data_IF_219629020202
#
_entry.id   IF_219629020202
#
_cell.length_a   1.000
_cell.length_b   1.000
_cell.length_c   1.000
_cell.angle_alpha   90.00
_cell.angle_beta   90.00
_cell.angle_gamma   90.00
#
_symmetry.space_group_name_H-M   'P 1'
#
loop_
_entity.id
_entity.type
_entity.pdbx_description
1 polymer ?
#
# COMPACT_ATOMS: atom_id res chain seq x y z
N UNK A 1 38.84 0.73 -2.76
CA UNK A 1 37.56 1.23 -2.78
C UNK A 1 37.52 1.45 -1.01
N UNK A 2 37.42 2.59 -0.60
CA UNK A 2 37.72 3.10 0.70
C UNK A 2 35.95 2.75 1.47
N UNK A 3 36.04 2.42 2.72
CA UNK A 3 34.37 2.13 3.17
C UNK A 3 33.17 3.12 2.44
N UNK A 4 33.63 4.58 2.05
CA UNK A 4 33.19 5.67 2.39
C UNK A 4 32.59 6.01 1.00
N UNK A 5 33.88 4.92 0.14
CA UNK A 5 32.82 5.44 -1.48
C UNK A 5 31.25 4.00 -1.72
N UNK A 6 31.88 3.21 -0.69
CA UNK A 6 30.87 2.13 -0.64
C UNK A 6 29.25 2.26 -0.33
N UNK A 7 29.51 2.84 0.97
CA UNK A 7 28.31 3.74 1.56
C UNK A 7 27.77 4.50 0.84
N UNK A 8 28.79 5.56 0.28
CA UNK A 8 27.79 6.68 -0.81
C UNK A 8 27.16 5.92 -2.13
N UNK A 9 27.60 4.68 -2.77
CA UNK A 9 27.05 3.75 -3.42
C UNK A 9 25.69 3.50 -2.82
N UNK A 10 25.95 2.24 -2.14
CA UNK A 10 24.52 2.06 -1.83
C UNK A 10 23.26 2.64 -1.18
N UNK A 11 23.91 4.11 -1.28
CA UNK A 11 22.46 5.80 -0.77
C UNK A 11 22.51 5.68 -1.75
N UNK A 12 23.53 5.78 -2.89
CA UNK A 12 22.74 6.77 -4.43
C UNK A 12 22.19 5.35 -5.22
N UNK A 13 22.63 3.84 -4.65
CA UNK A 13 21.63 2.73 -5.29
C UNK A 13 20.24 2.87 -4.60
N UNK A 14 20.42 3.03 -3.26
CA UNK A 14 18.94 3.23 -2.54
C UNK A 14 18.01 4.18 -3.08
N UNK A 15 18.75 5.50 -3.32
CA UNK A 15 17.80 6.87 -3.82
C UNK A 15 17.32 6.32 -4.49
N UNK A 16 17.83 6.15 -6.09
CA UNK A 16 17.70 5.44 -7.32
C UNK A 16 16.93 4.78 -7.27
N UNK A 17 16.68 3.46 -6.55
CA UNK A 17 16.18 2.01 -6.41
C UNK A 17 14.62 2.31 -5.81
N UNK A 18 14.26 3.10 -5.07
CA UNK A 18 12.80 3.72 -5.02
C UNK A 18 12.58 3.87 -6.25
N UNK A 19 12.19 3.27 -7.04
CA UNK A 19 11.66 3.41 -8.56
C UNK A 19 10.64 3.93 -8.48
N UNK A 20 10.64 4.67 -9.46
CA UNK A 20 9.23 4.81 -9.51
C UNK A 20 6.95 4.23 -9.97
N UNK A 21 7.67 2.98 -10.13
CA UNK A 21 7.17 1.90 -9.75
C UNK A 21 6.51 1.44 -8.44
N UNK A 22 7.61 1.92 -7.52
CA UNK A 22 7.08 1.96 -6.10
C UNK A 22 5.90 3.17 -5.80
N UNK A 23 6.00 4.22 -6.33
CA UNK A 23 5.30 5.24 -6.28
C UNK A 23 4.14 4.67 -7.31
N UNK A 24 4.39 4.02 -8.49
CA UNK A 24 2.78 3.74 -9.51
C UNK A 24 2.29 2.83 -8.69
N UNK A 25 2.90 1.74 -7.84
CA UNK A 25 2.17 0.94 -6.96
C UNK A 25 1.02 1.44 -6.20
N UNK A 26 2.06 2.76 -5.35
CA UNK A 26 0.81 3.53 -4.72
C UNK A 26 -0.22 4.30 -5.09
N UNK A 27 0.22 4.56 -6.59
CA UNK A 27 -1.06 5.73 -7.47
C UNK A 27 -2.10 4.63 -8.43
N UNK A 28 -1.57 3.81 -8.40
CA UNK A 28 -2.28 2.14 -9.18
C UNK A 28 -3.73 2.66 -9.12
N UNK A 29 -3.68 2.12 -7.48
CA UNK A 29 -5.20 2.51 -6.77
C UNK A 29 -6.16 3.35 -7.31
N UNK A 30 -6.00 5.16 -7.57
CA UNK A 30 -6.34 6.27 -7.44
C UNK A 30 -6.60 6.11 -9.31
N UNK A 31 -5.48 6.17 -10.41
CA UNK A 31 -6.70 5.66 -11.56
C UNK A 31 -6.53 4.43 -12.70
N UNK A 32 -6.55 2.87 -12.12
CA UNK A 32 -6.96 2.52 -12.54
C UNK A 32 -8.28 2.30 -12.28
N UNK A 33 -9.08 1.01 -13.56
CA UNK A 33 -10.31 0.42 -13.12
C UNK A 33 -10.71 -0.12 -11.66
N UNK A 34 -11.85 0.18 -11.28
CA UNK A 34 -12.52 -0.68 -10.25
C UNK A 34 -11.89 -1.81 -9.80
N UNK A 35 -12.09 -2.86 -10.99
CA UNK A 35 -11.74 -4.01 -11.07
C UNK A 35 -10.26 -4.67 -10.37
N UNK A 36 -9.27 -3.86 -11.63
CA UNK A 36 -8.04 -3.98 -11.08
C UNK A 36 -7.38 -3.01 -9.77
N UNK A 37 -8.34 -2.45 -9.49
CA UNK A 37 -7.88 -1.86 -7.78
C UNK A 37 -7.96 -3.30 -6.95
N UNK A 38 -9.13 -3.46 -7.00
CA UNK A 38 -9.80 -4.64 -5.97
C UNK A 38 -8.75 -5.57 -6.02
N UNK A 39 -8.55 -6.14 -7.59
CA UNK A 39 -7.83 -7.28 -7.71
C UNK A 39 -6.33 -6.86 -6.95
N UNK A 40 -5.71 -5.96 -6.80
CA UNK A 40 -4.40 -5.43 -6.40
C UNK A 40 -4.24 -5.47 -4.98
N UNK A 41 -5.86 -4.57 -4.45
CA UNK A 41 -5.63 -4.82 -3.11
C UNK A 41 -6.06 -6.41 -2.29
N UNK A 42 -6.67 -7.00 -2.84
CA UNK A 42 -6.63 -8.39 -2.38
C UNK A 42 -5.52 -9.32 -2.46
N UNK A 43 -4.77 -9.15 -3.75
CA UNK A 43 -3.63 -9.79 -3.86
C UNK A 43 -2.29 -9.53 -2.85
N UNK A 44 -2.31 -7.99 -2.75
CA UNK A 44 -1.38 -7.02 -1.52
C UNK A 44 -1.82 -7.58 0.39
N UNK A 45 -3.01 -8.12 0.30
CA UNK A 45 -4.14 -8.53 1.77
C UNK A 45 -3.87 -10.04 1.76
N UNK A 46 -3.52 -10.86 0.56
CA UNK A 46 -3.44 -11.98 0.97
C UNK A 46 -2.23 -12.69 1.06
N UNK A 47 -0.99 -12.16 0.37
CA UNK A 47 0.44 -11.95 0.54
C UNK A 47 0.70 -11.60 2.25
N UNK A 48 0.07 -10.56 2.70
CA UNK A 48 -0.06 -10.10 4.18
C UNK A 48 -0.23 -11.79 4.80
N UNK A 49 -1.58 -11.92 4.46
CA UNK A 49 -2.01 -13.34 5.07
C UNK A 49 -0.90 -14.18 5.13
N UNK A 50 -0.71 -15.03 4.10
CA UNK A 50 0.23 -15.69 4.20
C UNK A 50 1.76 -15.89 4.66
N UNK A 51 2.53 -14.59 4.21
CA UNK A 51 3.28 -14.24 5.56
C UNK A 51 3.11 -14.15 6.85
N UNK A 52 1.91 -14.11 7.33
CA UNK A 52 1.79 -13.80 8.50
C UNK A 52 1.50 -15.35 8.88
N UNK A 53 1.05 -16.47 8.22
CA UNK A 53 0.31 -17.61 8.18
C UNK A 53 2.32 -18.85 8.35
N UNK A 54 2.68 -18.21 7.69
CA UNK A 54 4.73 -18.59 7.51
C UNK A 54 5.07 -19.05 8.71
N UNK A 55 4.67 -17.69 9.56
CA UNK A 55 6.10 -17.09 10.41
C UNK A 55 6.07 -17.88 11.71
N UNK A 56 6.98 -18.43 12.00
CA UNK A 56 7.30 -18.91 13.49
C UNK A 56 7.26 -17.96 14.73
N UNK A 57 7.18 -16.82 14.10
CA UNK A 57 6.68 -15.76 15.09
C UNK A 57 6.28 -16.06 16.51
N UNK A 58 4.85 -17.15 15.97
CA UNK A 58 3.81 -17.47 17.09
C UNK A 58 4.05 -18.82 18.19
N UNK A 59 5.23 -19.41 17.78
CA UNK A 59 5.53 -20.65 18.66
C UNK A 59 6.20 -19.77 19.55
N UNK A 60 6.32 -20.62 20.81
CA UNK A 60 6.47 -20.14 22.24
C UNK A 60 7.98 -20.24 22.69
N UNK A 61 8.72 -20.46 21.81
CA UNK A 61 10.40 -20.52 22.37
C UNK A 61 10.85 -19.29 22.03
N UNK A 62 10.83 -18.70 23.60
CA UNK A 62 12.07 -17.46 24.25
C UNK A 62 11.82 -16.12 24.66
N UNK A 63 12.23 -15.34 25.65
CA UNK A 63 11.74 -14.18 26.27
C UNK A 63 11.91 -13.49 25.46
N UNK A 64 12.85 -13.45 24.35
CA UNK A 64 13.53 -12.56 23.28
C UNK A 64 12.33 -12.48 22.13
N UNK A 65 11.72 -13.05 21.98
CA UNK A 65 10.21 -13.12 21.11
C UNK A 65 9.60 -11.84 21.13
N UNK A 66 8.89 -11.15 22.36
CA UNK A 66 7.95 -10.32 22.72
C UNK A 66 8.18 -8.77 21.72
N UNK A 67 9.55 -8.86 22.01
CA UNK A 67 9.79 -7.29 21.57
C UNK A 67 9.97 -7.57 19.50
N UNK A 68 10.35 -8.59 19.38
CA UNK A 68 9.97 -8.81 17.58
C UNK A 68 8.98 -9.17 17.33
N UNK A 69 7.83 -9.73 18.01
CA UNK A 69 6.38 -10.00 17.81
C UNK A 69 5.68 -8.73 17.36
N UNK A 70 5.58 -7.18 18.79
CA UNK A 70 5.56 -6.43 18.81
C UNK A 70 5.74 -5.43 17.72
N UNK A 71 7.04 -5.48 17.41
CA UNK A 71 7.56 -4.63 16.52
C UNK A 71 7.10 -5.09 14.46
N UNK A 72 7.07 -6.40 14.59
CA UNK A 72 5.98 -7.19 13.70
C UNK A 72 4.67 -6.29 13.28
N UNK A 73 3.76 -6.51 14.58
CA UNK A 73 2.62 -6.39 14.80
C UNK A 73 2.36 -4.55 14.16
N UNK A 74 3.35 -3.82 14.88
CA UNK A 74 2.90 -2.31 14.14
C UNK A 74 3.65 -2.45 12.66
N UNK A 75 4.31 -2.79 11.99
CA UNK A 75 4.44 -2.80 11.15
C UNK A 75 3.32 -3.59 10.28
N UNK A 76 2.60 -4.66 10.48
CA UNK A 76 1.40 -5.07 9.95
C UNK A 76 0.00 -4.08 9.87
N UNK A 77 0.43 -3.27 11.54
CA UNK A 77 -0.60 -2.46 11.60
C UNK A 77 -0.97 -0.54 10.66
N UNK A 78 0.62 -0.95 10.69
CA UNK A 78 1.12 0.66 9.99
C UNK A 78 1.10 0.31 8.36
N UNK A 79 0.91 -1.15 7.60
CA UNK A 79 0.76 -1.76 6.48
C UNK A 79 -1.08 -1.41 6.34
N UNK A 80 -1.47 -2.19 7.56
CA UNK A 80 -3.36 -2.07 7.15
C UNK A 80 -3.76 -0.64 7.34
N UNK A 81 -3.47 0.15 8.15
CA UNK A 81 -3.58 1.59 8.04
C UNK A 81 -3.31 2.31 6.80
N UNK A 82 -2.19 2.04 6.10
CA UNK A 82 -2.14 2.42 4.54
C UNK A 82 -2.92 1.82 3.55
N UNK A 83 -3.55 0.56 3.78
CA UNK A 83 -4.58 0.02 3.17
C UNK A 83 -5.61 0.94 3.22
N UNK A 84 -5.83 1.03 4.10
CA UNK A 84 -7.34 1.48 4.39
C UNK A 84 -7.25 3.19 4.25
N UNK A 85 -6.52 4.08 4.19
CA UNK A 85 -6.07 5.10 3.70
C UNK A 85 -6.30 5.18 2.26
N UNK A 86 -5.57 4.01 1.36
CA UNK A 86 -6.09 3.79 -0.05
C UNK A 86 -7.65 3.29 -0.54
N UNK A 87 -7.92 2.96 0.59
CA UNK A 87 -9.35 2.93 0.16
C UNK A 87 -10.40 4.22 0.52
N UNK A 88 -10.15 4.97 1.39
CA UNK A 88 -10.54 6.14 1.70
C UNK A 88 -10.20 6.97 0.28
N UNK A 89 -9.14 7.36 -0.35
CA UNK A 89 -8.52 7.85 -0.88
C UNK A 89 -9.54 7.59 -2.42
N UNK A 90 -10.12 6.00 -2.63
CA UNK A 90 -10.86 5.65 -3.48
C UNK A 90 -12.21 5.81 -3.64
N UNK A 91 -12.21 6.19 -2.76
CA UNK A 91 -14.16 6.19 -1.90
C UNK A 91 -14.46 7.43 -2.48
N UNK A 92 -13.40 8.54 -1.83
CA UNK A 92 -13.81 10.05 -2.39
C UNK A 92 -13.73 10.17 -3.74
N UNK A 93 -12.81 9.64 -4.53
CA UNK A 93 -12.76 9.80 -5.77
C UNK A 93 -13.77 9.29 -6.61
N UNK A 94 -14.25 8.44 -6.06
CA UNK A 94 -15.90 7.71 -6.87
C UNK A 94 -16.74 8.15 -6.67
N UNK A 95 -16.93 8.94 -5.39
CA UNK A 95 -18.26 10.23 -4.52
C UNK A 95 -17.70 10.62 -6.05
N UNK A 96 -16.61 11.86 -5.89
CA UNK A 96 -16.72 12.83 -7.06
C UNK A 96 -17.26 12.42 -8.15
N UNK A 97 -16.86 11.24 -8.92
CA UNK A 97 -17.72 10.61 -9.71
C UNK A 97 -18.93 10.82 -9.99
N UNK A 98 -19.15 10.21 -9.08
CA UNK A 98 -20.75 10.63 -9.36
C UNK A 98 -21.60 11.58 -8.89
N UNK A 99 -20.96 12.85 -8.55
CA UNK A 99 -21.51 13.90 -8.34
C UNK A 99 -21.38 14.96 -9.58
N UNK A 100 -20.05 14.37 -10.46
CA UNK A 100 -20.05 14.97 -11.70
C UNK A 100 -21.04 14.61 -12.36
N UNK A 101 -21.06 13.37 -12.60
CA UNK A 101 -22.29 12.20 -13.57
C UNK A 101 -23.86 13.10 -13.04
N UNK A 102 -23.98 13.22 -12.09
CA UNK A 102 -25.15 13.97 -11.84
C UNK A 102 -25.66 15.60 -11.99
N UNK A 103 -23.99 16.26 -12.02
CA UNK A 103 -24.66 17.53 -12.54
C UNK A 103 -24.64 17.61 -14.42
N UNK A 104 -23.94 17.00 -15.01
CA UNK A 104 -24.23 16.65 -15.84
C UNK A 104 -24.97 16.18 -16.47
N UNK A 105 -26.53 15.57 -15.84
CA UNK A 105 -27.14 14.60 -16.45
C UNK A 105 -28.85 15.76 -15.81
N UNK A 106 -28.73 16.95 -15.39
CA UNK A 106 -29.30 17.85 -14.80
C UNK A 106 -29.41 18.97 -15.86
N UNK A 107 -28.09 19.49 -16.33
CA UNK A 107 -27.85 20.33 -17.50
C UNK A 107 -28.53 19.85 -19.09
N UNK A 108 -28.78 18.46 -19.33
CA UNK A 108 -29.89 18.15 -20.31
C UNK A 108 -31.41 17.91 -20.52
N UNK A 109 -31.91 18.45 -19.11
CA UNK A 109 -32.94 18.21 -18.74
C UNK A 109 -34.05 19.28 -19.12
N UNK A 110 -33.19 20.59 -19.47
CA UNK A 110 -34.46 21.76 -19.66
C UNK A 110 -34.09 22.09 -21.34
N UNK A 111 -34.51 21.70 -22.36
CA UNK A 111 -34.31 22.61 -23.80
C UNK A 111 -36.20 22.27 -24.64
#
# INVERSE_FOLDING_TARGET
MELKDVVLQTLNEIENGVDEKGFKDITFGVNTGEIEFLQSFKERLFVLFEGLRQDELWTEEAQDSQSKAESKLELILGFLQFQLALIDARLDSINRQMMDAEEGNSNLGYS
#
